data_IF_856049563189
#
_entry.id   IF_856049563189
#
_cell.length_a   1.000
_cell.length_b   1.000
_cell.length_c   1.000
_cell.angle_alpha   90.00
_cell.angle_beta   90.00
_cell.angle_gamma   90.00
#
_symmetry.space_group_name_H-M   'P 1'
#
loop_
_entity.id
_entity.type
_entity.pdbx_description
1 polymer ?
#
# COMPACT_ATOMS: atom_id res chain seq x y z
N UNK A 1 1.13 -4.12 -22.48
CA UNK A 1 0.95 -2.51 -21.81
C UNK A 1 1.45 -2.42 -20.39
N UNK A 2 2.86 -2.09 -19.99
CA UNK A 2 3.33 -2.13 -18.79
C UNK A 2 2.03 -1.51 -17.88
N UNK A 3 1.65 -2.25 -17.02
CA UNK A 3 0.84 -1.44 -15.54
C UNK A 3 1.10 -0.02 -14.86
N UNK A 4 0.62 1.31 -14.92
CA UNK A 4 1.58 1.66 -13.78
C UNK A 4 1.68 1.48 -12.55
N UNK A 5 2.56 2.03 -11.77
CA UNK A 5 3.14 1.63 -10.76
C UNK A 5 2.37 1.86 -9.55
N UNK A 6 1.53 3.06 -9.29
CA UNK A 6 0.10 3.57 -8.73
C UNK A 6 -0.78 2.54 -8.88
N UNK A 7 -1.18 1.89 -9.91
CA UNK A 7 -1.93 0.76 -10.01
C UNK A 7 -1.97 -0.49 -9.18
N UNK A 8 -0.52 -0.76 -9.52
CA UNK A 8 0.22 -1.91 -8.77
C UNK A 8 0.18 -2.00 -7.53
N UNK A 9 0.19 -0.90 -7.15
CA UNK A 9 0.37 -0.40 -5.36
C UNK A 9 -0.92 -0.42 -4.81
N UNK A 10 -2.00 0.15 -5.72
CA UNK A 10 -3.28 -0.18 -5.03
C UNK A 10 -4.14 -1.72 -5.39
N UNK A 11 -3.36 -2.56 -5.98
CA UNK A 11 -4.27 -3.95 -6.99
C UNK A 11 -3.25 -4.53 -5.40
N UNK A 12 -2.32 -4.68 -5.05
CA UNK A 12 -1.51 -5.30 -3.68
C UNK A 12 -2.20 -4.90 -2.44
N UNK A 13 -2.45 -3.37 -2.05
CA UNK A 13 -3.08 -2.84 -0.91
C UNK A 13 -4.34 -3.88 -1.24
N UNK A 14 -5.04 -3.69 -2.26
CA UNK A 14 -6.78 -4.29 -1.87
C UNK A 14 -6.42 -5.71 -1.94
N UNK A 15 -5.32 -6.44 -2.05
CA UNK A 15 -5.26 -8.16 -2.04
C UNK A 15 -5.29 -7.99 -0.12
N UNK A 16 -4.22 -7.37 0.74
CA UNK A 16 -4.13 -7.07 1.85
C UNK A 16 -5.14 -6.85 2.95
N UNK A 17 -5.90 -5.69 2.11
CA UNK A 17 -7.55 -5.45 3.30
C UNK A 17 -8.37 -6.24 2.69
N UNK A 18 -8.57 -7.60 1.36
CA UNK A 18 -9.29 -8.13 1.15
C UNK A 18 -9.07 -10.36 1.97
N UNK A 19 -7.62 -9.88 2.50
CA UNK A 19 -7.12 -10.73 3.30
C UNK A 19 -6.84 -12.06 2.28
N UNK A 20 -6.79 -11.54 0.94
CA UNK A 20 -5.90 -12.43 0.00
C UNK A 20 -4.46 -12.25 0.26
N UNK A 21 -3.54 -11.69 0.86
CA UNK A 21 -2.71 -11.35 0.92
C UNK A 21 -2.32 -11.10 2.65
N UNK A 22 -0.96 -11.43 3.25
CA UNK A 22 -0.64 -11.46 4.68
C UNK A 22 0.06 -10.03 4.50
N UNK A 23 0.31 -9.08 5.84
CA UNK A 23 0.88 -8.15 6.14
C UNK A 23 2.75 -8.35 5.53
N UNK A 24 3.35 -9.30 5.46
CA UNK A 24 4.52 -10.02 5.15
C UNK A 24 4.57 -9.82 4.16
N UNK A 25 3.60 -10.36 3.06
CA UNK A 25 3.66 -10.43 1.59
C UNK A 25 3.66 -8.51 1.03
N UNK A 26 2.88 -7.83 1.75
CA UNK A 26 2.72 -6.70 1.63
C UNK A 26 4.03 -5.84 1.34
N UNK A 27 4.44 -6.19 2.73
CA UNK A 27 5.61 -5.57 2.81
C UNK A 27 6.72 -6.06 1.93
N UNK A 28 6.92 -7.13 2.02
CA UNK A 28 7.98 -7.49 1.09
C UNK A 28 8.00 -6.88 -0.23
N UNK A 29 6.74 -6.88 -1.02
CA UNK A 29 6.32 -6.40 -2.20
C UNK A 29 6.36 -4.86 -2.23
N UNK A 30 6.40 -4.10 -1.06
CA UNK A 30 6.49 -3.08 -1.18
C UNK A 30 7.85 -2.25 -1.07
N UNK A 31 8.59 -3.19 -0.30
CA UNK A 31 10.15 -2.69 -0.60
C UNK A 31 10.56 -2.83 -2.17
N UNK A 32 10.18 -3.76 -3.05
CA UNK A 32 10.68 -3.81 -4.51
C UNK A 32 9.97 -2.53 -5.40
N UNK A 33 8.92 -1.77 -4.73
CA UNK A 33 7.79 -1.33 -5.09
C UNK A 33 8.63 0.33 -4.64
N UNK A 34 9.30 0.61 -4.04
CA UNK A 34 10.07 1.59 -3.38
C UNK A 34 11.07 2.07 -4.33
N UNK A 35 12.06 1.01 -4.92
CA UNK A 35 13.19 0.91 -5.79
C UNK A 35 12.79 1.33 -7.13
N UNK A 36 11.52 1.13 -7.37
CA UNK A 36 11.09 1.77 -8.90
C UNK A 36 10.45 2.90 -9.06
N UNK A 37 9.61 2.99 -7.83
CA UNK A 37 9.21 4.06 -8.01
C UNK A 37 9.93 5.33 -7.95
N UNK A 38 11.66 5.13 -6.70
CA UNK A 38 12.48 6.08 -6.75
C UNK A 38 12.89 6.41 -8.47
N UNK A 39 13.15 5.07 -9.22
CA UNK A 39 13.75 5.05 -10.39
C UNK A 39 12.97 5.42 -11.53
N UNK A 40 11.36 5.67 -11.51
CA UNK A 40 10.53 6.11 -12.55
C UNK A 40 9.97 7.56 -12.12
N UNK A 41 9.97 7.91 -11.03
CA UNK A 41 9.39 9.08 -10.81
C UNK A 41 8.24 9.84 -10.69
N UNK A 42 7.26 8.48 -10.47
CA UNK A 42 5.96 8.79 -10.71
C UNK A 42 5.36 9.50 -9.19
N UNK A 43 4.77 10.99 -9.54
CA UNK A 43 4.50 11.47 -8.37
C UNK A 43 3.03 11.06 -7.70
N UNK A 44 2.31 10.43 -8.17
CA UNK A 44 1.08 9.55 -7.47
C UNK A 44 1.72 7.86 -6.96
N UNK A 45 2.64 7.55 -7.95
CA UNK A 45 3.55 6.05 -6.92
C UNK A 45 4.22 6.74 -5.63
N UNK A 46 4.96 7.67 -6.32
CA UNK A 46 5.56 8.36 -5.12
C UNK A 46 5.07 8.21 -3.61
N UNK A 47 4.09 9.27 -3.99
CA UNK A 47 3.40 9.90 -2.67
C UNK A 47 2.30 8.23 -2.07
N UNK A 48 1.99 7.41 -3.21
CA UNK A 48 1.28 6.20 -2.35
C UNK A 48 2.25 5.42 -1.53
N UNK A 49 3.62 5.18 -2.28
CA UNK A 49 4.03 4.31 -1.43
C UNK A 49 4.53 4.80 -0.42
N UNK A 50 5.30 6.07 0.21
CA UNK A 50 5.70 6.52 0.79
C UNK A 50 4.65 6.88 2.25
N UNK A 51 2.99 7.22 2.11
CA UNK A 51 2.02 7.11 2.62
C UNK A 51 2.12 6.03 3.61
N UNK A 52 1.79 4.55 2.46
CA UNK A 52 1.70 3.57 3.07
C UNK A 52 3.12 2.82 3.68
N UNK A 53 4.54 3.41 3.25
CA UNK A 53 5.14 3.04 4.06
C UNK A 53 5.47 3.72 5.44
N UNK A 54 4.91 4.63 5.65
CA UNK A 54 4.45 5.33 6.78
C UNK A 54 3.46 4.75 8.05
N UNK A 55 2.41 4.23 7.52
CA UNK A 55 1.48 3.36 7.90
C UNK A 55 1.90 2.27 8.78
N UNK A 56 2.82 1.94 7.83
CA UNK A 56 3.61 0.53 8.00
C UNK A 56 4.61 0.38 9.44
N UNK A 57 4.82 1.37 8.93
CA UNK A 57 6.45 1.99 9.83
C UNK A 57 6.05 2.52 11.65
N UNK A 58 4.38 3.01 11.37
CA UNK A 58 3.82 3.59 12.77
C UNK A 58 2.82 2.12 13.50
N UNK A 59 2.75 0.95 13.37
CA UNK A 59 2.19 -0.08 13.59
C UNK A 59 2.64 -0.55 14.23
N UNK A 60 2.33 -0.47 15.59
CA UNK A 60 3.44 -1.71 16.94
C UNK A 60 2.79 -2.96 16.23
N UNK A 61 3.07 -4.31 16.89
CA UNK A 61 3.85 -5.45 16.87
C UNK A 61 1.97 -6.24 17.17
N UNK A 62 1.49 -5.32 17.95
CA UNK A 62 0.52 -6.21 18.93
C UNK A 62 -0.97 -6.69 18.17
N UNK A 63 -1.38 -7.69 18.84
CA UNK A 63 -2.46 -8.36 17.91
C UNK A 63 -3.61 -7.51 17.49
N UNK A 64 -4.01 -6.74 18.39
CA UNK A 64 -5.28 -6.01 18.01
C UNK A 64 -5.30 -4.38 17.21
N UNK A 65 -4.03 -4.38 16.30
CA UNK A 65 -4.15 -3.19 15.49
C UNK A 65 -3.78 -3.50 14.28
N UNK A 66 -4.10 -5.26 13.77
CA UNK A 66 -4.12 -5.21 12.30
C UNK A 66 -5.50 -4.29 11.63
N UNK A 67 -6.74 -4.27 12.27
CA UNK A 67 -7.99 -3.56 11.86
C UNK A 67 -7.48 -2.14 11.98
N UNK A 68 -7.34 -1.68 12.79
CA UNK A 68 -6.61 -0.34 12.47
C UNK A 68 -5.89 -0.02 11.51
N UNK A 69 -4.75 -0.88 10.96
CA UNK A 69 -4.02 -0.42 10.00
C UNK A 69 -4.60 -0.86 8.85
N UNK A 70 -5.78 -1.84 9.12
CA UNK A 70 -6.55 -1.98 7.88
C UNK A 70 -7.25 -0.65 7.10
N UNK A 71 -8.34 -0.06 8.31
CA UNK A 71 -8.71 1.07 8.25
C UNK A 71 -7.95 2.38 7.64
N UNK A 72 -6.54 2.31 8.01
CA UNK A 72 -5.64 3.81 7.78
C UNK A 72 -4.94 3.24 6.09
N UNK A 73 -5.09 1.99 5.78
CA UNK A 73 -4.94 1.44 4.73
C UNK A 73 -5.46 1.92 3.67
N UNK A 74 -6.86 1.92 4.23
CA UNK A 74 -8.02 1.58 3.17
C UNK A 74 -8.35 3.32 3.13
N UNK A 75 -8.03 4.14 4.03
CA UNK A 75 -8.15 5.43 3.49
C UNK A 75 -7.65 6.35 2.48
N UNK A 76 -5.95 5.11 2.00
CA UNK A 76 -4.96 5.80 1.24
C UNK A 76 -5.65 5.50 -0.30
N UNK A 77 -6.77 4.28 -0.27
CA UNK A 77 -7.00 4.24 -1.79
C UNK A 77 -8.64 5.13 -2.13
N UNK A 78 -8.46 5.39 -2.94
CA UNK A 78 -10.03 5.84 -3.50
C UNK A 78 -11.02 5.24 -3.06
N UNK A 79 -11.89 6.21 -2.60
CA UNK A 79 -13.25 5.79 -1.94
C UNK A 79 -13.94 4.85 -3.12
N UNK A 80 -14.60 3.97 -3.70
CA UNK A 80 -15.15 3.86 -4.72
C UNK A 80 -16.81 4.69 -4.12
N UNK A 81 -16.53 5.39 -5.49
CA UNK A 81 -18.15 6.67 -4.82
C UNK A 81 -17.64 8.11 -5.26
N UNK A 82 -16.42 8.54 -5.18
CA UNK A 82 -16.77 10.10 -5.63
C UNK A 82 -16.73 10.55 -7.23
N UNK A 83 -17.25 10.87 -7.86
CA UNK A 83 -17.29 11.37 -9.23
C UNK A 83 -16.15 12.59 -9.48
#
# INVERSE_FOLDING_TARGET
MDVPLEIQIREHLAEYLTGNASLDDLKEWLIGATWEVEKLGEPDAVELTFDTTMELAEHPSERFLETELRDRLRSLLPTPGTP
#
